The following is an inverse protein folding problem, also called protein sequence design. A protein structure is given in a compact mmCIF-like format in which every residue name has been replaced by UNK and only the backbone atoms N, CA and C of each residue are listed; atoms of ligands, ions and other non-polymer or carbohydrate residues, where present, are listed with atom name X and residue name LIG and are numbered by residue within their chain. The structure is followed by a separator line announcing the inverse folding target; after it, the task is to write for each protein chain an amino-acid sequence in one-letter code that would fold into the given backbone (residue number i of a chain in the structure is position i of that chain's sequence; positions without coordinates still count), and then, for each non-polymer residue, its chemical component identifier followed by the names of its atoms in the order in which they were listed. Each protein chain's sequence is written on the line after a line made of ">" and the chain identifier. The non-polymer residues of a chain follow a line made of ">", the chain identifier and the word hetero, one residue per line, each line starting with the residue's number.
data_IF_108787954841
#
_entry.id   IF_108787954841
#
_cell.length_a   1.000
_cell.length_b   1.000
_cell.length_c   1.000
_cell.angle_alpha   90.00
_cell.angle_beta   90.00
_cell.angle_gamma   90.00
#
_symmetry.space_group_name_H-M   'P 1'
#
loop_
_entity.id
_entity.type
_entity.pdbx_description
1 polymer ?
#
# COMPACT_ATOMS: atom_id res chain seq x y z
N UNK A 1 -11.23 0.19 33.01
CA UNK A 1 -10.28 -1.54 31.60
C UNK A 1 -11.54 -1.78 30.64
N UNK A 2 -11.07 -1.72 29.51
CA UNK A 2 -11.72 -1.76 28.12
C UNK A 2 -10.36 -1.56 27.03
N UNK A 3 -11.11 -2.34 26.24
CA UNK A 3 -9.82 -3.79 25.48
C UNK A 3 -9.54 -2.72 24.25
N UNK A 4 -7.96 -3.37 24.25
CA UNK A 4 -7.09 -2.98 23.44
C UNK A 4 -7.18 -3.19 21.69
N UNK A 5 -8.01 -2.13 20.87
CA UNK A 5 -8.13 -2.70 19.69
C UNK A 5 -6.64 -1.33 18.69
N UNK A 6 -5.38 -2.17 18.79
CA UNK A 6 -4.44 -1.67 18.15
C UNK A 6 -3.99 -2.80 17.56
N UNK A 7 -4.73 -2.97 16.01
CA UNK A 7 -4.44 -3.58 15.23
C UNK A 7 -2.94 -4.55 15.16
N UNK A 8 -2.70 -5.73 14.91
CA UNK A 8 -1.99 -6.64 14.25
C UNK A 8 -1.30 -6.37 13.45
N UNK A 9 -0.22 -5.36 13.49
CA UNK A 9 0.87 -5.46 11.96
C UNK A 9 1.74 -6.66 12.25
N UNK A 10 1.72 -7.77 12.17
CA UNK A 10 2.34 -8.95 11.28
C UNK A 10 3.46 -8.37 10.70
N UNK A 11 4.70 -8.29 11.56
CA UNK A 11 5.80 -8.15 10.76
C UNK A 11 6.38 -9.49 9.75
N UNK A 12 6.01 -8.84 8.30
CA UNK A 12 6.63 -9.83 7.34
C UNK A 12 8.57 -9.04 7.97
N UNK A 13 9.81 -10.22 7.56
CA UNK A 13 10.77 -9.62 8.10
C UNK A 13 11.33 -8.38 7.72
N UNK A 14 11.64 -7.44 8.53
CA UNK A 14 12.24 -6.34 8.75
C UNK A 14 11.71 -4.77 7.57
N UNK A 15 10.55 -5.38 7.35
CA UNK A 15 9.74 -4.43 6.05
C UNK A 15 8.69 -3.54 6.93
N UNK A 16 8.87 -1.64 6.76
CA UNK A 16 7.72 -0.76 7.49
C UNK A 16 7.11 -0.44 6.43
N UNK A 17 6.02 -0.45 6.16
CA UNK A 17 5.21 -0.05 5.03
C UNK A 17 5.16 1.71 5.48
N UNK A 18 5.38 2.85 5.01
CA UNK A 18 4.82 4.08 5.41
C UNK A 18 3.84 4.59 3.91
N UNK A 19 2.58 5.49 3.56
CA UNK A 19 2.33 6.04 3.07
C UNK A 19 2.89 7.35 2.46
N UNK A 20 3.69 7.54 1.18
CA UNK A 20 3.98 8.51 0.49
C UNK A 20 3.59 10.08 1.09
N UNK A 21 2.25 9.99 1.22
CA UNK A 21 1.50 11.32 1.48
C UNK A 21 1.62 11.62 2.48
N UNK A 22 2.68 10.98 3.86
CA UNK A 22 3.18 11.46 4.68
C UNK A 22 4.41 12.05 4.86
N UNK A 23 5.06 12.21 3.47
CA UNK A 23 6.39 12.44 3.20
C UNK A 23 6.58 14.13 3.31
N UNK A 24 7.21 14.98 3.57
CA UNK A 24 7.39 16.16 3.11
C UNK A 24 7.68 16.79 1.59
N UNK A 25 8.48 15.76 1.27
CA UNK A 25 9.14 15.55 -0.53
C UNK A 25 8.52 13.92 -1.04
N UNK A 26 6.97 14.21 -1.85
CA UNK A 26 6.67 13.05 -2.17
C UNK A 26 7.46 12.66 -3.47
N UNK A 27 7.93 13.83 -4.28
CA UNK A 27 8.62 13.40 -5.39
C UNK A 27 10.05 12.44 -5.52
N UNK A 28 10.09 12.31 -4.38
CA UNK A 28 11.24 11.15 -3.96
C UNK A 28 11.32 9.75 -3.90
N UNK A 29 9.82 9.79 -3.91
CA UNK A 29 9.45 8.29 -4.24
C UNK A 29 8.49 8.27 -4.98
N UNK A 30 8.93 6.80 -6.80
CA UNK A 30 7.82 6.49 -7.36
C UNK A 30 7.46 5.61 -7.33
N UNK A 31 5.98 4.92 -7.51
CA UNK A 31 5.25 3.73 -7.37
C UNK A 31 5.84 2.76 -8.63
N UNK A 32 6.25 1.94 -8.03
CA UNK A 32 7.32 0.75 -9.34
C UNK A 32 6.02 -0.61 -9.23
N UNK A 33 5.14 -0.45 -8.28
CA UNK A 33 3.89 -1.66 -8.66
C UNK A 33 2.58 -1.21 -7.78
N UNK A 34 1.41 -1.47 -8.80
CA UNK A 34 0.19 -1.25 -8.49
C UNK A 34 -0.51 -2.76 -7.39
N UNK A 35 -0.64 -2.84 -6.20
CA UNK A 35 -1.54 -3.99 -5.69
C UNK A 35 -2.65 -3.38 -5.26
N UNK A 36 -3.32 -4.83 -4.93
CA UNK A 36 -4.98 -4.81 -5.04
C UNK A 36 -6.00 -4.46 -5.48
N UNK A 37 -5.36 -4.59 -7.05
CA UNK A 37 -6.18 -3.87 -8.30
C UNK A 37 -7.25 -4.42 -8.52
N UNK A 38 -7.47 -5.36 -7.94
CA UNK A 38 -9.39 -5.68 -8.44
C UNK A 38 -10.57 -5.37 -7.26
N UNK A 39 -9.78 -4.04 -6.23
CA UNK A 39 -10.78 -3.30 -5.59
C UNK A 39 -10.59 -2.23 -5.45
N UNK A 40 -10.00 -1.20 -6.76
CA UNK A 40 -9.28 -0.36 -7.32
C UNK A 40 -10.60 -0.02 -7.72
N UNK A 41 -11.05 2.19 -7.30
CA UNK A 41 -11.88 2.64 -7.38
C UNK A 41 -11.91 2.74 -8.83
N UNK A 42 -13.51 2.57 -10.05
CA UNK A 42 -13.49 2.95 -11.47
C UNK A 42 -13.05 4.65 -12.21
N UNK A 43 -12.65 5.07 -11.46
CA UNK A 43 -11.80 6.66 -11.29
C UNK A 43 -10.62 6.62 -10.88
N UNK A 44 -10.04 5.38 -10.43
CA UNK A 44 -8.33 5.56 -9.74
C UNK A 44 -7.48 5.76 -10.94
N UNK A 45 -6.54 6.56 -11.25
CA UNK A 45 -5.41 6.68 -11.94
C UNK A 45 -4.20 5.44 -11.79
N UNK A 46 -4.20 4.56 -12.45
CA UNK A 46 -3.20 3.27 -12.13
C UNK A 46 -2.25 3.78 -13.18
N UNK A 47 -1.32 4.06 -13.69
CA UNK A 47 -0.37 3.73 -14.36
C UNK A 47 -0.22 2.45 -15.30
N UNK A 48 -0.59 2.59 -16.46
CA UNK A 48 -0.48 1.30 -17.82
C UNK A 48 0.78 0.70 -17.51
N UNK A 49 1.59 1.62 -17.42
CA UNK A 49 2.81 0.74 -17.45
C UNK A 49 3.70 -0.20 -16.54
N UNK A 50 3.07 -0.18 -15.23
CA UNK A 50 3.51 -0.39 -13.83
C UNK A 50 2.82 -2.22 -13.72
N UNK A 51 3.29 -2.84 -13.62
CA UNK A 51 2.92 -4.14 -13.21
C UNK A 51 1.36 -4.03 -12.17
N UNK A 52 0.46 -5.22 -12.37
CA UNK A 52 -0.97 -5.17 -11.15
C UNK A 52 -0.74 -6.48 -10.73
N UNK A 53 -1.09 -6.29 -9.66
CA UNK A 53 -1.35 -7.35 -8.32
C UNK A 53 -2.78 -7.30 -8.25
N UNK A 54 -3.43 -8.14 -8.99
CA UNK A 54 -4.76 -8.21 -8.01
C UNK A 54 -5.40 -8.31 -6.58
N UNK A 55 -4.80 -9.37 -6.24
CA UNK A 55 -4.77 -10.20 -4.74
C UNK A 55 -3.37 -9.96 -4.01
N UNK A 56 -3.52 -9.78 -2.50
CA UNK A 56 -2.37 -10.78 -1.91
C UNK A 56 -2.40 -11.67 -2.38
N UNK A 57 -1.13 -12.04 -2.64
CA UNK A 57 0.05 -13.79 -2.75
C UNK A 57 -0.24 -14.26 -1.86
N UNK A 58 -1.14 -14.73 -1.39
CA UNK A 58 -1.22 -15.06 0.22
C UNK A 58 -1.04 -17.03 -0.19
#
# INVERSE_FOLDING_TARGET
>A
MWLSIIRKLERYLGLLGLRAGTLDDASLFKPNVDIFTSSAAHWDFMNPDLPKFQREQS
#
